data_IF_683205262958
#
_entry.id   IF_683205262958
#
_cell.length_a   1.000
_cell.length_b   1.000
_cell.length_c   1.000
_cell.angle_alpha   90.00
_cell.angle_beta   90.00
_cell.angle_gamma   90.00
#
_symmetry.space_group_name_H-M   'P 1'
#
loop_
_entity.id
_entity.type
_entity.pdbx_description
1 polymer ?
#
# COMPACT_ATOMS: atom_id res chain seq x y z
N UNK A 1 -74.61 -43.20 12.07
CA UNK A 1 -74.37 -41.87 11.26
C UNK A 1 -74.42 -41.07 11.15
N UNK A 2 -73.48 -40.28 11.66
CA UNK A 2 -73.61 -38.47 11.29
C UNK A 2 -72.25 -38.19 11.59
N UNK A 3 -72.19 -37.06 10.24
CA UNK A 3 -70.67 -36.86 9.66
C UNK A 3 -69.97 -35.71 10.97
N UNK A 4 -69.23 -35.78 10.76
CA UNK A 4 -68.09 -34.86 11.74
C UNK A 4 -66.35 -35.01 11.00
N UNK A 5 -66.40 -35.36 9.95
CA UNK A 5 -64.72 -35.95 9.44
C UNK A 5 -64.79 -34.51 8.41
N UNK A 6 -66.09 -33.62 7.95
CA UNK A 6 -65.67 -32.54 6.60
C UNK A 6 -65.15 -31.53 6.49
N UNK A 7 -64.43 -30.82 7.89
CA UNK A 7 -64.77 -29.78 8.49
C UNK A 7 -63.12 -29.67 8.44
N UNK A 8 -62.03 -30.83 8.79
CA UNK A 8 -60.73 -30.25 8.93
C UNK A 8 -59.90 -30.06 7.99
N UNK A 9 -60.19 -30.29 6.52
CA UNK A 9 -59.72 -30.78 5.41
C UNK A 9 -59.55 -29.10 4.57
N UNK A 10 -60.09 -27.69 5.00
CA UNK A 10 -60.25 -26.89 4.43
C UNK A 10 -59.41 -25.75 4.72
N UNK A 11 -58.64 -25.83 6.01
CA UNK A 11 -57.69 -25.05 6.40
C UNK A 11 -55.87 -25.32 6.35
N UNK A 12 -55.47 -25.75 5.59
CA UNK A 12 -54.37 -26.26 5.64
C UNK A 12 -53.67 -26.03 3.85
N UNK A 13 -54.26 -25.33 2.66
CA UNK A 13 -53.16 -24.79 1.59
C UNK A 13 -52.97 -23.30 1.56
N UNK A 14 -53.21 -22.65 2.33
CA UNK A 14 -52.71 -20.94 2.51
C UNK A 14 -51.21 -20.69 3.13
N UNK A 15 -50.86 -21.76 3.07
CA UNK A 15 -48.73 -21.58 3.06
C UNK A 15 -48.25 -21.05 1.80
N UNK A 16 -48.33 -20.15 1.45
CA UNK A 16 -48.03 -19.67 -0.21
C UNK A 16 -46.69 -19.02 0.40
N UNK A 17 -45.79 -19.53 -0.28
CA UNK A 17 -44.19 -18.67 -0.55
C UNK A 17 -44.21 -17.05 -0.10
N UNK A 18 -43.94 -16.63 0.69
CA UNK A 18 -44.16 -14.94 0.82
C UNK A 18 -42.67 -14.98 0.66
N UNK A 19 -41.97 -14.66 -0.59
CA UNK A 19 -41.10 -14.39 -0.88
C UNK A 19 -40.32 -12.86 -0.76
N UNK A 20 -39.58 -12.75 0.47
CA UNK A 20 -38.90 -11.49 0.51
C UNK A 20 -38.07 -10.49 -0.47
N UNK A 21 -37.70 -11.29 -1.29
CA UNK A 21 -36.56 -10.56 -2.44
C UNK A 21 -37.64 -10.31 -3.47
N UNK A 22 -38.94 -9.67 -3.96
CA UNK A 22 -39.97 -9.31 -4.31
C UNK A 22 -40.05 -7.63 -3.81
N UNK A 23 -39.81 -7.37 -2.64
CA UNK A 23 -39.74 -6.11 -2.23
C UNK A 23 -38.57 -5.19 -2.73
N UNK A 24 -37.33 -5.67 -3.39
CA UNK A 24 -36.10 -4.94 -3.47
C UNK A 24 -35.73 -5.07 -4.92
N UNK A 25 -36.83 -3.24 -5.60
CA UNK A 25 -36.16 -3.08 -6.82
C UNK A 25 -35.04 -3.77 -7.57
N UNK A 26 -35.17 -4.08 -8.72
CA UNK A 26 -34.17 -4.51 -9.56
C UNK A 26 -33.11 -3.36 -10.06
N UNK A 27 -31.66 -3.03 -10.28
CA UNK A 27 -31.29 -2.76 -10.83
C UNK A 27 -31.37 -2.28 -12.49
N UNK A 28 -32.16 -3.26 -12.78
CA UNK A 28 -32.68 -3.03 -14.41
C UNK A 28 -34.11 -2.36 -14.18
N UNK A 29 -34.66 -2.40 -13.47
CA UNK A 29 -35.77 -1.00 -13.13
C UNK A 29 -35.83 0.43 -12.84
N UNK A 30 -34.64 0.85 -12.24
CA UNK A 30 -34.34 2.10 -12.13
C UNK A 30 -33.81 2.37 -13.72
N UNK A 31 -34.87 2.96 -14.20
CA UNK A 31 -34.43 3.87 -15.46
C UNK A 31 -33.33 5.09 -14.99
N UNK A 32 -32.07 4.92 -15.21
CA UNK A 32 -31.03 5.44 -15.82
C UNK A 32 -31.41 6.66 -16.59
N UNK A 33 -31.30 8.13 -16.01
CA UNK A 33 -31.06 8.75 -16.80
C UNK A 33 -30.46 9.05 -18.64
N UNK A 34 -30.87 8.66 -19.34
CA UNK A 34 -30.58 8.77 -20.89
C UNK A 34 -29.39 9.87 -20.91
N UNK A 35 -28.71 9.15 -21.13
CA UNK A 35 -27.30 10.14 -21.53
C UNK A 35 -27.18 11.84 -21.14
N UNK A 36 -25.72 12.43 -20.25
CA UNK A 36 -25.40 14.27 -20.19
C UNK A 36 -25.55 14.96 -21.32
N UNK A 37 -26.10 15.58 -21.67
CA UNK A 37 -26.83 16.36 -22.53
C UNK A 37 -25.09 17.05 -23.08
N UNK A 38 -24.97 16.16 -24.05
CA UNK A 38 -23.68 16.55 -24.91
C UNK A 38 -23.72 18.28 -24.98
N UNK A 39 -23.15 19.06 -23.75
CA UNK A 39 -22.63 20.76 -24.13
C UNK A 39 -22.15 20.83 -25.35
N UNK A 40 -22.43 20.98 -26.39
CA UNK A 40 -21.52 22.17 -27.30
C UNK A 40 -20.43 22.68 -27.26
N UNK A 41 -19.24 22.37 -27.46
CA UNK A 41 -18.25 23.04 -27.40
C UNK A 41 -18.41 24.24 -28.40
N UNK A 42 -18.44 24.97 -27.74
CA UNK A 42 -18.29 26.69 -28.71
C UNK A 42 -16.92 26.55 -29.24
N UNK A 43 -16.54 26.90 -30.62
CA UNK A 43 -15.36 26.96 -31.11
C UNK A 43 -14.65 28.67 -30.54
N UNK A 44 -13.80 28.62 -29.66
CA UNK A 44 -13.04 29.98 -29.79
C UNK A 44 -12.33 30.30 -31.29
N UNK A 45 -12.68 30.99 -32.04
CA UNK A 45 -12.03 31.62 -33.14
C UNK A 45 -10.57 32.57 -32.57
N UNK A 46 -9.23 32.06 -33.04
CA UNK A 46 -8.23 32.52 -33.59
C UNK A 46 -7.78 34.25 -32.89
N UNK A 47 -6.47 33.48 -32.72
CA UNK A 47 -5.19 34.50 -32.59
C UNK A 47 -5.28 35.16 -30.95
N UNK A 48 -3.68 34.69 -30.30
CA UNK A 48 -3.20 35.55 -30.39
C UNK A 48 -1.61 34.88 -29.92
N UNK A 49 0.07 35.50 -30.63
CA UNK A 49 0.87 34.46 -30.36
C UNK A 49 1.51 35.46 -29.19
N UNK A 50 1.69 34.26 -28.06
CA UNK A 50 2.70 34.82 -26.76
C UNK A 50 3.90 33.48 -27.08
N UNK A 51 4.58 34.17 -27.54
CA UNK A 51 6.14 33.80 -27.58
C UNK A 51 6.43 33.66 -25.47
N UNK A 52 6.87 32.50 -25.51
CA UNK A 52 7.99 31.96 -24.63
C UNK A 52 8.67 31.21 -25.32
N UNK A 53 9.81 31.68 -25.48
CA UNK A 53 11.08 31.34 -25.32
C UNK A 53 11.52 30.84 -24.18
N UNK A 54 11.64 29.41 -23.20
CA UNK A 54 12.01 29.11 -22.41
C UNK A 54 13.43 29.03 -22.48
N UNK A 55 14.39 28.90 -21.02
CA UNK A 55 15.35 28.70 -20.38
C UNK A 55 16.32 27.63 -21.30
N UNK A 56 15.70 26.63 -22.36
CA UNK A 56 16.39 25.54 -22.60
C UNK A 56 16.53 25.89 -23.94
N UNK A 57 15.96 26.86 -24.68
CA UNK A 57 17.06 27.35 -26.10
C UNK A 57 18.28 27.91 -25.73
N UNK A 58 18.63 28.54 -24.54
CA UNK A 58 19.99 29.04 -24.84
C UNK A 58 20.95 27.93 -24.47
N UNK A 59 20.64 26.87 -23.77
CA UNK A 59 21.88 26.14 -23.94
C UNK A 59 22.33 25.02 -24.76
N UNK A 60 21.43 24.90 -25.87
CA UNK A 60 21.38 23.80 -27.04
C UNK A 60 22.38 24.44 -28.04
N UNK A 61 23.28 25.86 -28.20
CA UNK A 61 24.11 26.44 -29.26
C UNK A 61 25.07 25.94 -29.24
N UNK A 62 25.61 24.72 -30.25
CA UNK A 62 26.76 24.33 -30.75
C UNK A 62 27.52 25.36 -31.57
N UNK A 63 29.21 25.14 -30.57
CA UNK A 63 29.96 26.30 -30.94
C UNK A 63 31.11 25.60 -31.87
N UNK A 64 30.74 26.36 -33.45
CA UNK A 64 31.46 25.47 -34.47
C UNK A 64 32.93 26.30 -34.35
N UNK A 65 33.75 25.75 -34.07
CA UNK A 65 35.05 26.29 -34.93
C UNK A 65 36.81 24.99 -34.64
N UNK A 66 37.14 24.94 -35.42
CA UNK A 66 38.51 24.01 -35.88
C UNK A 66 39.12 24.73 -36.40
N UNK A 67 40.59 23.99 -37.04
CA UNK A 67 41.53 23.91 -36.67
C UNK A 67 42.79 24.44 -36.56
N UNK A 68 43.95 23.67 -35.68
CA UNK A 68 45.53 23.84 -36.37
C UNK A 68 45.82 23.43 -35.13
N UNK A 69 47.02 22.76 -34.93
CA UNK A 69 47.99 21.46 -35.95
C UNK A 69 49.03 21.69 -35.36
N UNK A 70 49.35 20.18 -35.05
CA UNK A 70 50.86 19.48 -35.42
C UNK A 70 52.27 19.81 -34.38
N UNK A 71 52.34 18.76 -34.10
CA UNK A 71 54.68 18.69 -33.89
C UNK A 71 54.78 17.78 -32.51
N UNK A 72 55.24 16.35 -32.76
CA UNK A 72 55.99 15.08 -32.47
C UNK A 72 57.78 15.54 -32.15
N UNK A 73 57.45 14.48 -31.68
CA UNK A 73 59.24 13.79 -31.31
C UNK A 73 60.03 14.28 -30.17
N UNK A 74 60.46 12.55 -29.70
CA UNK A 74 61.48 12.30 -29.05
C UNK A 74 62.60 13.13 -27.74
N UNK A 75 63.08 12.54 -26.84
CA UNK A 75 64.01 11.46 -26.20
C UNK A 75 64.21 10.96 -25.35
N UNK A 76 65.03 9.96 -25.13
CA UNK A 76 65.92 9.60 -23.71
C UNK A 76 67.36 9.81 -24.06
N UNK A 77 67.95 9.40 -22.88
CA UNK A 77 67.90 8.87 -21.49
C UNK A 77 68.73 9.53 -20.28
N UNK A 78 68.82 9.35 -19.33
CA UNK A 78 69.87 8.59 -18.30
C UNK A 78 69.55 8.40 -17.28
N UNK A 79 70.14 7.73 -16.38
CA UNK A 79 69.95 7.04 -15.02
C UNK A 79 70.52 7.78 -14.26
N UNK A 80 70.17 7.33 -12.62
CA UNK A 80 70.16 7.22 -11.20
C UNK A 80 70.11 8.53 -10.28
N UNK A 81 69.52 7.47 -9.77
CA UNK A 81 69.10 7.19 -7.78
C UNK A 81 68.91 8.48 -7.20
N UNK A 82 67.96 8.86 -6.17
CA UNK A 82 68.56 9.29 -4.52
C UNK A 82 68.42 10.46 -4.38
N UNK A 83 67.05 10.79 -3.78
CA UNK A 83 67.02 11.84 -2.94
C UNK A 83 65.13 12.12 -2.60
N UNK A 84 64.65 11.78 -1.36
CA UNK A 84 63.36 11.26 -1.00
C UNK A 84 62.66 13.10 -1.06
N UNK A 85 61.41 13.54 -1.94
CA UNK A 85 60.65 14.25 -1.90
C UNK A 85 59.55 14.27 -0.88
N UNK A 86 59.33 14.61 0.17
CA UNK A 86 58.41 15.12 0.69
C UNK A 86 56.52 15.01 0.01
N UNK A 87 55.88 14.27 0.48
CA UNK A 87 54.79 13.80 -0.13
C UNK A 87 54.26 14.92 0.04
N UNK A 88 53.62 15.58 -0.97
CA UNK A 88 52.63 16.61 -0.39
C UNK A 88 51.50 16.45 -0.56
N UNK A 89 50.72 16.58 1.19
CA UNK A 89 49.42 16.14 0.92
C UNK A 89 47.94 17.00 0.25
N UNK A 90 48.00 16.17 -0.82
CA UNK A 90 47.08 16.89 -1.65
C UNK A 90 45.02 16.66 -1.03
N UNK A 91 45.07 18.23 -1.45
CA UNK A 91 43.89 18.51 -0.42
C UNK A 91 42.49 18.11 -1.37
N UNK A 92 42.67 16.29 -2.13
CA UNK A 92 41.51 15.69 -2.77
C UNK A 92 41.46 14.90 -2.44
N UNK A 93 41.53 14.37 -1.31
CA UNK A 93 40.91 13.10 -0.40
C UNK A 93 39.40 12.85 0.15
N UNK A 94 38.45 13.58 -0.14
CA UNK A 94 37.20 14.10 -0.06
C UNK A 94 35.60 13.41 -0.53
N UNK A 95 36.40 12.67 -1.43
CA UNK A 95 34.87 12.07 -2.20
C UNK A 95 35.94 10.66 -2.41
N UNK A 96 36.38 9.58 -2.39
CA UNK A 96 37.10 8.08 -2.69
C UNK A 96 36.58 7.53 -1.42
N UNK A 97 36.23 6.82 -1.59
CA UNK A 97 36.19 5.13 -1.06
C UNK A 97 36.50 4.30 0.45
N UNK A 98 35.84 4.72 0.96
CA UNK A 98 35.66 3.83 2.11
C UNK A 98 35.82 2.37 2.26
N UNK A 99 36.95 1.64 2.53
CA UNK A 99 37.39 -0.02 2.09
C UNK A 99 35.88 -0.75 2.69
N UNK A 100 35.91 -1.68 1.81
CA UNK A 100 35.35 -2.62 2.30
C UNK A 100 35.89 -3.78 3.11
N UNK A 101 35.57 -4.06 4.39
CA UNK A 101 35.50 -4.78 5.38
C UNK A 101 34.93 -5.41 4.85
N UNK A 102 35.80 -7.32 4.66
CA UNK A 102 35.07 -8.48 4.70
C UNK A 102 34.96 -9.41 5.23
N UNK A 103 33.93 -8.91 6.24
CA UNK A 103 33.29 -9.95 7.01
C UNK A 103 31.79 -10.44 6.89
N UNK A 104 31.41 -11.35 6.18
CA UNK A 104 30.44 -12.26 5.94
C UNK A 104 29.67 -12.96 7.61
N UNK A 105 28.75 -12.07 7.95
CA UNK A 105 27.73 -13.02 9.00
C UNK A 105 27.00 -12.00 9.15
N UNK A 106 25.55 -12.16 8.83
CA UNK A 106 24.62 -11.25 9.20
C UNK A 106 24.35 -10.17 9.07
N UNK A 107 23.20 -9.56 8.02
CA UNK A 107 23.00 -8.21 8.21
C UNK A 107 22.02 -8.47 9.14
N UNK A 108 22.59 -7.64 10.60
CA UNK A 108 22.21 -7.11 11.46
C UNK A 108 20.34 -6.64 11.17
N UNK A 109 19.74 -7.35 11.11
CA UNK A 109 18.01 -7.03 11.06
C UNK A 109 18.11 -5.42 11.91
N UNK A 110 17.84 -4.76 11.45
CA UNK A 110 17.94 -3.06 12.51
C UNK A 110 16.94 -3.64 13.58
N UNK A 111 17.69 -3.53 15.04
CA UNK A 111 17.16 -3.89 16.10
C UNK A 111 15.96 -3.82 16.17
N UNK A 112 15.40 -5.52 15.85
CA UNK A 112 13.92 -5.77 15.66
C UNK A 112 12.99 -4.86 16.63
N UNK A 113 12.37 -4.05 16.88
CA UNK A 113 11.62 -3.48 18.26
C UNK A 113 10.73 -4.96 18.47
N UNK A 114 11.03 -5.09 19.72
CA UNK A 114 9.97 -6.59 20.13
C UNK A 114 8.97 -5.99 20.90
N UNK A 115 8.45 -4.60 20.94
CA UNK A 115 7.52 -4.32 21.58
C UNK A 115 6.39 -3.46 20.22
N UNK A 116 7.27 -3.65 18.99
CA UNK A 116 5.87 -3.36 17.55
C UNK A 116 4.93 -4.38 17.73
N UNK A 117 4.15 -4.10 17.26
CA UNK A 117 2.67 -4.95 16.14
C UNK A 117 2.99 -6.44 16.19
N UNK A 118 3.80 -6.22 15.34
CA UNK A 118 4.63 -7.34 14.69
C UNK A 118 6.22 -7.92 15.36
N UNK A 119 6.62 -7.45 16.24
CA UNK A 119 7.40 -7.42 17.03
C UNK A 119 7.54 -9.14 16.98
N UNK A 120 7.08 -10.16 17.28
CA UNK A 120 7.36 -11.74 17.45
C UNK A 120 7.45 -12.03 16.11
N UNK A 121 9.08 -12.85 16.35
CA UNK A 121 9.08 -13.78 15.10
C UNK A 121 8.73 -14.74 15.19
N UNK A 122 8.53 -15.73 14.08
CA UNK A 122 7.59 -17.20 14.26
C UNK A 122 8.18 -17.96 13.07
N UNK A 123 8.34 -19.00 13.09
CA UNK A 123 8.76 -20.25 12.02
C UNK A 123 7.78 -20.05 10.80
N UNK A 124 7.84 -20.59 9.74
CA UNK A 124 6.84 -20.80 8.40
C UNK A 124 5.90 -21.76 8.74
N UNK A 125 4.86 -21.53 9.02
CA UNK A 125 3.74 -22.45 8.59
C UNK A 125 2.79 -22.85 9.47
N UNK A 126 2.88 -21.85 11.21
CA UNK A 126 2.40 -21.61 11.91
C UNK A 126 1.30 -21.13 11.72
N UNK A 127 -0.38 -21.60 12.29
CA UNK A 127 -1.65 -20.74 11.84
C UNK A 127 -1.62 -19.44 13.30
N UNK A 128 -1.98 -18.04 12.86
CA UNK A 128 -1.62 -17.14 14.56
C UNK A 128 -2.84 -17.42 14.74
N UNK A 129 -3.10 -16.54 16.10
CA UNK A 129 -4.07 -16.39 16.55
C UNK A 129 -4.83 -15.38 15.60
N UNK A 130 -6.01 -14.74 15.54
CA UNK A 130 -7.20 -14.08 14.98
C UNK A 130 -6.44 -12.65 15.45
N UNK A 131 -6.23 -11.46 13.87
CA UNK A 131 -5.54 -10.31 14.83
C UNK A 131 -4.15 -10.14 15.31
N UNK A 132 -3.73 -11.44 15.22
CA UNK A 132 -2.26 -11.33 15.26
C UNK A 132 -1.60 -10.84 14.22
N UNK A 133 -0.12 -10.07 14.29
CA UNK A 133 0.78 -10.51 12.75
C UNK A 133 1.91 -10.93 13.97
N UNK A 134 2.96 -11.32 12.86
CA UNK A 134 4.04 -11.56 13.16
C UNK A 134 5.15 -11.77 12.01
N UNK A 135 6.60 -11.86 12.64
CA UNK A 135 7.45 -11.90 11.29
C UNK A 135 7.90 -12.85 10.69
N UNK A 136 7.95 -13.51 9.89
CA UNK A 136 8.53 -14.44 9.27
C UNK A 136 9.65 -14.56 8.47
N UNK A 137 10.94 -14.20 8.37
CA UNK A 137 11.86 -14.33 7.35
C UNK A 137 12.53 -14.92 6.83
N UNK A 138 12.50 -16.66 7.34
CA UNK A 138 13.14 -17.57 5.53
C UNK A 138 12.12 -18.22 5.47
N UNK A 139 11.35 -17.70 4.55
CA UNK A 139 10.09 -17.86 3.35
C UNK A 139 10.77 -17.44 2.26
N UNK A 140 10.54 -18.22 1.68
CA UNK A 140 10.69 -17.50 0.01
C UNK A 140 9.31 -17.55 -0.41
N UNK A 141 9.79 -16.40 -1.26
CA UNK A 141 7.98 -16.25 -1.96
C UNK A 141 7.23 -16.86 -2.51
N UNK A 142 7.74 -17.76 -3.16
CA UNK A 142 7.03 -19.59 -3.71
C UNK A 142 6.43 -19.64 -2.93
N UNK A 143 6.81 -20.03 -1.71
CA UNK A 143 6.03 -20.79 -0.33
C UNK A 143 4.99 -20.28 0.50
N UNK A 144 4.91 -18.41 0.06
CA UNK A 144 3.80 -17.97 0.17
C UNK A 144 2.62 -18.06 -0.10
N UNK A 145 2.11 -18.95 -1.54
CA UNK A 145 1.24 -19.29 -1.94
C UNK A 145 1.30 -17.93 -3.24
N UNK A 146 -0.24 -17.68 -3.11
CA UNK A 146 -0.29 -16.29 -4.87
C UNK A 146 -0.32 -15.07 -4.33
N UNK A 147 0.19 -14.35 -5.19
CA UNK A 147 -0.10 -12.47 -4.73
C UNK A 147 -1.12 -12.39 -5.49
N UNK A 148 -2.41 -12.02 -4.43
CA UNK A 148 -3.86 -11.18 -4.58
C UNK A 148 -3.74 -9.71 -4.64
N UNK A 149 -2.75 -9.11 -3.96
CA UNK A 149 -2.94 -7.74 -3.75
C UNK A 149 -1.71 -7.32 -3.98
N UNK A 150 -1.70 -6.11 -4.37
CA UNK A 150 -0.54 -4.86 -3.81
C UNK A 150 -0.99 -3.92 -3.67
N UNK A 151 0.12 -2.68 -3.10
CA UNK A 151 -0.25 -1.69 -2.52
C UNK A 151 0.78 -0.77 -2.62
N UNK A 152 1.06 0.35 -3.45
CA UNK A 152 0.04 1.00 -4.16
C UNK A 152 -0.38 0.36 -5.94
N UNK A 153 -1.23 0.49 -5.93
CA UNK A 153 -1.06 -0.16 -7.21
C UNK A 153 -0.13 -0.13 -8.26
N UNK A 154 0.55 1.25 -8.52
CA UNK A 154 1.06 1.88 -9.32
C UNK A 154 2.64 1.76 -7.84
N UNK A 155 3.94 1.60 -8.49
CA UNK A 155 5.14 1.46 -7.06
C UNK A 155 4.96 0.58 -6.32
N UNK A 156 3.86 -0.58 -5.89
CA UNK A 156 4.20 -1.02 -5.17
C UNK A 156 5.17 -1.46 -3.74
N UNK A 157 4.70 -0.58 -2.99
CA UNK A 157 5.51 -1.13 -1.55
C UNK A 157 5.35 -1.87 -1.30
N UNK A 158 3.96 -2.29 -1.17
CA UNK A 158 3.59 -3.70 -0.23
C UNK A 158 2.99 -4.40 -1.24
N UNK A 159 2.86 -6.15 -0.72
CA UNK A 159 2.73 -7.29 -1.49
C UNK A 159 2.19 -8.00 -1.21
N UNK A 160 0.59 -8.58 -1.07
CA UNK A 160 -0.32 -9.33 -0.25
C UNK A 160 -0.14 -10.88 -0.44
N UNK A 161 -0.01 -11.36 0.26
CA UNK A 161 -0.02 -13.08 -0.44
C UNK A 161 -1.10 -13.97 -0.02
N UNK A 162 -1.62 -15.39 -0.76
CA UNK A 162 -2.57 -15.82 -0.19
C UNK A 162 -2.29 -17.16 -0.26
N UNK A 163 -1.90 -17.97 0.95
CA UNK A 163 -1.42 -19.24 1.18
C UNK A 163 -2.50 -20.40 0.27
N UNK A 164 -3.72 -19.95 0.59
CA UNK A 164 -5.21 -20.92 0.04
C UNK A 164 -5.99 -20.08 -0.78
N UNK A 165 -5.46 -19.89 -1.90
CA UNK A 165 -6.49 -18.59 -2.90
C UNK A 165 -7.53 -19.66 -3.20
N UNK A 166 -8.90 -19.10 -2.66
CA UNK A 166 -10.29 -19.69 -3.03
C UNK A 166 -10.54 -20.47 -1.78
N UNK A 167 -10.26 -20.67 -0.67
CA UNK A 167 -10.48 -21.12 0.61
C UNK A 167 -11.96 -20.34 1.28
N UNK A 168 -12.47 -20.33 1.68
CA UNK A 168 -13.54 -19.53 2.32
C UNK A 168 -13.26 -19.95 4.09
N UNK A 169 -12.07 -20.95 4.08
CA UNK A 169 -11.65 -21.20 5.88
C UNK A 169 -10.63 -20.20 5.88
N UNK A 170 -10.23 -19.53 7.36
CA UNK A 170 -9.15 -19.22 7.94
C UNK A 170 -8.12 -19.75 7.75
N UNK A 171 -6.84 -18.96 6.85
CA UNK A 171 -5.71 -19.40 6.78
C UNK A 171 -4.44 -18.58 6.45
N UNK A 172 -3.24 -18.58 5.95
CA UNK A 172 -2.24 -17.55 6.42
C UNK A 172 -2.20 -16.91 5.19
N UNK A 173 -1.94 -15.44 5.03
CA UNK A 173 -1.44 -14.43 4.42
C UNK A 173 -0.15 -14.02 4.76
N UNK A 174 0.38 -13.47 3.92
CA UNK A 174 1.80 -13.09 3.46
C UNK A 174 1.96 -11.58 3.23
N UNK A 175 1.90 -10.95 3.98
CA UNK A 175 2.57 -9.66 3.94
C UNK A 175 4.19 -9.13 3.64
N UNK A 176 4.28 -8.34 2.30
CA UNK A 176 5.97 -8.21 1.90
C UNK A 176 6.30 -6.81 1.61
N UNK A 177 7.41 -6.50 1.82
CA UNK A 177 7.56 -4.55 1.66
C UNK A 177 8.43 -4.12 2.69
N UNK A 178 8.61 -4.72 3.79
CA UNK A 178 9.24 -4.19 4.58
C UNK A 178 10.71 -4.10 4.42
N UNK A 179 11.72 -3.00 5.16
CA UNK A 179 12.98 -2.89 5.00
C UNK A 179 13.51 -4.13 5.96
N UNK A 180 13.19 -4.61 6.91
CA UNK A 180 13.80 -5.88 7.42
C UNK A 180 13.93 -7.19 6.42
N UNK A 181 13.18 -7.57 5.29
CA UNK A 181 13.37 -8.49 4.59
C UNK A 181 12.40 -9.67 5.37
N UNK A 182 11.34 -9.48 6.17
CA UNK A 182 11.03 -10.45 6.50
C UNK A 182 8.79 -10.52 6.50
N UNK A 183 8.62 -11.20 6.07
CA UNK A 183 7.23 -11.23 5.77
C UNK A 183 6.40 -11.51 6.95
N UNK A 184 5.39 -10.15 6.84
CA UNK A 184 4.40 -10.77 8.13
C UNK A 184 2.61 -11.44 7.25
N UNK A 185 3.46 -12.19 8.53
CA UNK A 185 2.08 -13.40 8.85
C UNK A 185 0.95 -13.52 9.28
N UNK A 186 -0.15 -13.60 8.95
CA UNK A 186 -1.18 -13.10 9.94
C UNK A 186 -2.72 -14.18 9.37
N UNK A 187 -3.66 -14.28 9.95
CA UNK A 187 -4.60 -15.36 9.59
C UNK A 187 -5.97 -14.73 9.31
N UNK A 188 -6.73 -15.18 8.53
CA UNK A 188 -8.30 -14.81 8.05
C UNK A 188 -8.43 -15.87 6.52
N UNK A 189 -9.71 -15.47 6.54
CA UNK A 189 -10.45 -15.51 5.24
C UNK A 189 -10.69 -15.03 3.94
N UNK A 190 -10.19 -13.46 4.42
CA UNK A 190 -10.19 -12.68 3.17
C UNK A 190 -9.14 -11.61 3.64
N UNK A 191 -7.97 -10.90 2.95
CA UNK A 191 -7.34 -9.59 3.20
C UNK A 191 -7.76 -8.45 2.17
N UNK A 192 -7.56 -7.29 2.15
CA UNK A 192 -8.01 -6.25 1.63
C UNK A 192 -7.24 -4.64 2.04
N UNK A 193 -6.45 -4.26 0.73
CA UNK A 193 -6.30 -2.80 1.42
C UNK A 193 -7.15 -2.21 0.95
N UNK A 194 -7.50 -0.81 2.19
CA UNK A 194 -8.18 0.15 2.25
C UNK A 194 -6.87 1.25 1.74
N UNK A 195 -7.48 2.69 1.05
CA UNK A 195 -6.61 3.56 1.28
C UNK A 195 -7.04 4.73 2.47
N UNK A 196 -5.96 5.39 2.55
CA UNK A 196 -6.58 6.61 3.56
C UNK A 196 -7.62 7.66 2.85
N UNK A 197 -7.34 7.78 1.68
CA UNK A 197 -8.51 8.20 1.23
C UNK A 197 -10.19 7.51 1.47
N UNK A 198 -10.32 6.34 1.12
CA UNK A 198 -11.83 5.51 1.78
C UNK A 198 -11.36 5.80 3.42
N UNK A 199 -10.85 5.64 4.12
CA UNK A 199 -10.72 5.54 5.57
C UNK A 199 -11.20 6.89 6.15
N UNK A 200 -10.63 8.03 5.03
CA UNK A 200 -11.13 9.62 6.12
C UNK A 200 -12.69 9.69 5.31
N UNK A 201 -13.03 9.07 4.09
CA UNK A 201 -14.08 9.06 3.66
C UNK A 201 -15.10 8.29 4.61
N UNK A 202 -14.89 7.61 5.42
CA UNK A 202 -15.62 6.69 6.09
C UNK A 202 -15.87 7.35 7.89
N UNK A 203 -14.59 7.69 7.92
CA UNK A 203 -14.45 8.67 9.46
C UNK A 203 -14.88 9.95 9.36
N UNK A 204 -15.04 10.69 8.47
CA UNK A 204 -15.35 12.26 8.43
C UNK A 204 -16.38 12.19 7.68
N UNK A 205 -17.19 11.40 6.87
CA UNK A 205 -18.11 11.38 6.32
C UNK A 205 -19.81 11.52 7.02
N UNK A 206 -20.61 11.02 6.53
CA UNK A 206 -22.11 10.37 6.93
C UNK A 206 -22.03 9.34 8.37
N UNK A 207 -21.32 8.75 8.07
CA UNK A 207 -21.40 7.28 8.80
C UNK A 207 -20.03 7.72 10.08
N UNK A 208 -19.74 9.07 10.26
CA UNK A 208 -18.40 8.86 11.34
C UNK A 208 -19.14 8.85 12.89
N UNK A 209 -20.51 9.07 13.46
CA UNK A 209 -21.02 9.08 14.24
C UNK A 209 -21.13 7.37 14.85
N UNK A 210 -21.40 6.58 14.29
CA UNK A 210 -21.64 5.61 14.83
C UNK A 210 -20.14 4.12 14.60
N UNK A 211 -18.91 4.79 14.34
CA UNK A 211 -17.96 4.08 14.43
C UNK A 211 -16.85 4.16 15.28
N UNK A 212 -17.15 3.42 16.56
CA UNK A 212 -15.79 3.00 17.62
C UNK A 212 -14.97 3.63 17.24
N UNK A 213 -13.98 4.58 18.14
CA UNK A 213 -12.23 4.55 18.04
C UNK A 213 -11.79 3.67 18.16
N UNK A 214 -10.58 3.30 17.19
CA UNK A 214 -9.58 1.85 17.43
C UNK A 214 -8.03 2.72 17.70
N UNK A 215 -7.12 1.61 17.93
CA UNK A 215 -6.20 1.73 17.82
C UNK A 215 -5.24 2.02 16.63
N UNK A 216 -5.93 1.66 15.60
CA UNK A 216 -5.51 1.94 14.41
C UNK A 216 -5.80 3.80 14.06
N UNK A 217 -7.19 3.92 14.49
CA UNK A 217 -7.50 5.59 14.00
C UNK A 217 -6.72 6.34 14.76
N UNK A 218 -6.34 6.29 15.94
CA UNK A 218 -5.49 6.49 17.10
C UNK A 218 -4.22 6.79 16.27
N UNK A 219 -3.61 5.69 15.63
CA UNK A 219 -1.95 5.83 14.97
C UNK A 219 -2.27 6.58 13.60
N UNK A 220 -3.68 6.22 12.82
CA UNK A 220 -3.47 7.04 11.55
C UNK A 220 -3.59 8.71 12.05
N UNK A 221 -4.24 8.97 13.28
CA UNK A 221 -4.45 10.02 13.47
C UNK A 221 -3.24 11.24 13.67
N UNK A 222 -2.36 10.43 14.22
CA UNK A 222 -0.54 10.98 14.56
C UNK A 222 0.07 11.09 13.18
N UNK A 223 0.04 10.31 12.34
CA UNK A 223 0.32 10.01 10.75
C UNK A 223 0.28 11.43 10.24
N UNK A 224 -1.46 11.15 10.28
CA UNK A 224 -2.01 11.95 9.59
C UNK A 224 -1.62 13.91 9.70
N UNK A 225 -1.81 13.74 10.95
CA UNK A 225 -1.22 15.15 11.56
C UNK A 225 -0.18 15.79 11.14
N UNK A 226 1.16 14.28 10.79
CA UNK A 226 2.53 15.05 10.53
C UNK A 226 2.35 15.15 9.35
N UNK A 227 1.67 14.34 8.36
CA UNK A 227 1.99 13.86 7.23
C UNK A 227 1.16 15.39 6.17
N UNK A 228 0.08 15.60 6.70
CA UNK A 228 -0.67 16.44 6.46
C UNK A 228 -1.08 17.98 6.82
N UNK A 229 -0.73 18.01 8.32
CA UNK A 229 -0.46 18.99 8.99
C UNK A 229 -2.28 19.99 9.31
N UNK A 230 -2.88 19.22 10.02
CA UNK A 230 -4.21 18.93 9.61
C UNK A 230 -4.40 18.76 11.61
N UNK A 231 -5.07 20.01 11.87
CA UNK A 231 -5.93 19.41 13.35
C UNK A 231 -6.51 18.01 13.56
N UNK A 232 -6.77 17.58 14.71
CA UNK A 232 -7.49 16.50 15.13
C UNK A 232 -8.88 16.68 14.89
N UNK A 233 -9.29 15.80 14.09
CA UNK A 233 -11.21 15.04 13.69
C UNK A 233 -10.89 16.08 12.68
N UNK A 234 -9.92 15.88 11.68
CA UNK A 234 -9.80 16.74 10.24
C UNK A 234 -9.40 15.89 9.21
N UNK A 235 -10.08 15.95 8.08
CA UNK A 235 -9.57 15.32 6.94
C UNK A 235 -8.32 15.74 6.85
N UNK A 236 -7.51 14.86 5.38
CA UNK A 236 -6.19 15.39 5.33
C UNK A 236 -6.40 16.87 3.93
N UNK A 237 -7.71 16.49 2.99
CA UNK A 237 -7.49 17.10 1.87
C UNK A 237 -7.03 16.49 1.05
N UNK A 238 -6.17 18.12 0.07
CA UNK A 238 -5.19 17.93 -0.69
C UNK A 238 -4.39 17.11 -0.48
N UNK A 239 -3.36 16.84 0.66
CA UNK A 239 -2.49 16.04 0.59
C UNK A 239 -3.08 14.87 0.90
N UNK A 240 -4.04 14.36 0.66
CA UNK A 240 -4.10 12.39 1.33
C UNK A 240 -3.42 11.90 -0.08
N UNK A 241 -2.96 12.22 -1.16
CA UNK A 241 -2.16 11.42 -1.78
C UNK A 241 -0.52 11.02 -1.67
N UNK A 242 -0.15 12.10 -0.82
CA UNK A 242 1.03 12.06 0.12
C UNK A 242 1.06 10.66 1.10
N UNK A 243 -0.06 10.63 1.98
CA UNK A 243 -0.49 9.65 2.40
C UNK A 243 -0.49 8.32 2.10
N UNK A 244 -1.28 8.58 0.90
CA UNK A 244 -1.88 7.21 0.36
C UNK A 244 -0.20 6.66 -0.66
N UNK A 245 0.66 7.13 -0.61
CA UNK A 245 2.15 6.33 -1.10
C UNK A 245 2.80 5.06 -0.35
N UNK A 246 2.75 5.57 1.40
CA UNK A 246 3.44 4.79 2.23
C UNK A 246 2.28 4.36 2.89
N UNK A 247 1.14 4.29 3.03
CA UNK A 247 0.24 4.27 4.13
C UNK A 247 -1.23 3.37 4.00
N UNK A 248 -1.51 2.35 4.25
CA UNK A 248 -2.31 1.47 3.83
C UNK A 248 -3.13 0.75 4.86
N UNK A 249 -4.54 0.65 4.69
CA UNK A 249 -5.19 0.38 5.88
C UNK A 249 -5.44 -1.67 5.24
N UNK A 250 -4.76 -2.45 5.59
CA UNK A 250 -5.23 -3.67 5.53
C UNK A 250 -6.15 -4.76 6.39
N UNK A 251 -7.94 -4.74 6.29
CA UNK A 251 -8.75 -5.19 6.63
C UNK A 251 -8.69 -6.57 6.24
N UNK A 252 -8.90 -7.48 7.33
CA UNK A 252 -8.45 -8.89 7.03
C UNK A 252 -9.94 -9.31 8.39
N UNK A 253 -10.79 -9.92 7.30
CA UNK A 253 -12.35 -10.90 7.95
C UNK A 253 -11.56 -12.13 7.95
N UNK A 254 -12.24 -12.27 9.66
CA UNK A 254 -12.20 -13.74 9.98
C UNK A 254 -12.85 -15.06 9.39
N UNK A 255 -13.88 -14.70 8.99
CA UNK A 255 -14.74 -15.50 8.40
C UNK A 255 -15.85 -14.92 7.46
N UNK A 256 -16.24 -15.78 6.30
CA UNK A 256 -17.29 -15.14 5.26
C UNK A 256 -18.89 -15.60 6.26
N UNK A 257 -19.71 -14.61 6.13
CA UNK A 257 -20.57 -14.34 6.40
C UNK A 257 -21.46 -12.72 7.33
N UNK A 258 -22.61 -13.48 8.09
CA UNK A 258 -23.53 -12.12 8.27
C UNK A 258 -22.70 -11.46 10.09
N UNK A 259 -22.13 -12.31 10.60
CA UNK A 259 -21.07 -11.79 11.82
C UNK A 259 -20.07 -11.32 11.94
N UNK A 260 -19.67 -10.50 10.90
CA UNK A 260 -18.31 -10.15 10.40
C UNK A 260 -17.46 -9.42 11.90
N UNK A 261 -16.64 -10.42 12.19
CA UNK A 261 -15.27 -9.49 13.09
C UNK A 261 -14.09 -9.64 11.66
N UNK A 262 -13.47 -7.95 12.10
CA UNK A 262 -12.44 -7.82 11.07
C UNK A 262 -11.05 -7.58 11.93
N UNK A 263 -10.40 -7.85 11.33
CA UNK A 263 -9.30 -7.14 11.70
C UNK A 263 -8.39 -5.76 10.87
N UNK A 264 -7.93 -5.12 11.59
CA UNK A 264 -7.38 -3.77 10.94
C UNK A 264 -5.98 -3.72 11.48
N UNK A 265 -5.27 -3.65 9.80
CA UNK A 265 -3.70 -3.81 10.19
C UNK A 265 -3.22 -2.34 9.62
N UNK A 266 -2.91 -1.32 10.45
CA UNK A 266 -2.10 -0.17 9.88
C UNK A 266 -1.16 -0.12 9.01
N UNK A 267 -0.31 0.11 8.12
CA UNK A 267 0.71 0.02 7.68
C UNK A 267 1.01 1.62 7.63
N UNK A 268 2.44 1.97 7.83
CA UNK A 268 2.96 3.27 7.33
C UNK A 268 4.53 3.31 6.96
N UNK A 269 4.98 3.53 6.04
CA UNK A 269 6.73 3.82 5.92
C UNK A 269 7.44 2.51 6.02
N UNK A 270 7.18 1.30 5.45
CA UNK A 270 7.83 0.20 5.55
C UNK A 270 7.52 -0.64 7.00
N UNK A 271 6.48 -0.34 7.76
CA UNK A 271 6.02 -0.43 9.19
C UNK A 271 4.73 -1.18 9.44
N UNK A 272 4.29 -2.34 10.23
CA UNK A 272 2.98 -2.15 11.01
C UNK A 272 3.13 -1.58 12.56
N UNK A 273 1.96 -0.39 12.02
CA UNK A 273 2.16 0.48 12.80
C UNK A 273 1.06 0.27 14.25
N UNK A 274 -0.06 -0.52 13.89
CA UNK A 274 -0.96 -0.36 14.79
C UNK A 274 -1.67 -1.86 14.14
N UNK A 275 -2.25 -2.43 14.90
CA UNK A 275 -3.41 -3.30 15.00
C UNK A 275 -4.91 -3.82 15.84
N UNK A 276 -5.98 -3.54 15.31
CA UNK A 276 -7.05 -4.14 16.37
C UNK A 276 -7.80 -5.16 15.62
N UNK A 277 -9.29 -5.38 16.32
CA UNK A 277 -9.96 -6.36 16.12
C UNK A 277 -11.52 -5.66 16.46
N UNK A 278 -11.97 -5.64 15.76
CA UNK A 278 -13.50 -5.37 15.17
C UNK A 278 -14.92 -5.97 14.76
N UNK A 279 -15.66 -5.90 15.21
CA UNK A 279 -17.16 -6.66 14.96
C UNK A 279 -18.58 -5.73 15.09
N UNK A 280 -18.66 -6.28 13.64
CA UNK A 280 -20.33 -5.85 13.46
C UNK A 280 -20.99 -6.63 14.25
N UNK A 281 -22.34 -5.45 14.59
CA UNK A 281 -23.66 -5.92 15.78
C UNK A 281 -24.58 -5.26 14.84
#
# INVERSE_FOLDING_TARGET
MKPWIASVAAALVLAGCASPMDRVTRLSELDLADAPATVEIAEPASEAQAETGGLFARLLRPKTTAPDGTGDVADTPVAETQAAPAERRGLFGLFGGGARDTKGEGTQLASLDPDAPDGRVIAPGLLLPYGEVARVCDMPRRDMGREVAKYPERGPEYRLYDSAPGSTAPHSFYLTGFPDGCARQFTGALAMFGSPAMHEQLRYGAPAGSLPYSDTDKAYEKIKRKVCGVGRNKPCGARVSRLERDTAFLTVYEHFGDNARWATILLHGGAVVARDVKSGG
#
